data_IF_366252168838
#
_entry.id   IF_366252168838
#
_cell.length_a   1.000
_cell.length_b   1.000
_cell.length_c   1.000
_cell.angle_alpha   90.00
_cell.angle_beta   90.00
_cell.angle_gamma   90.00
#
_symmetry.space_group_name_H-M   'P 1'
#
loop_
_entity.id
_entity.type
_entity.pdbx_description
1 polymer ?
#
# COMPACT_ATOMS: atom_id res chain seq x y z
N UNK A 1 -0.87 -0.05 10.42
CA UNK A 1 -2.02 -0.05 9.43
C UNK A 1 -2.55 -1.69 9.05
N UNK A 2 -3.86 -1.67 9.25
CA UNK A 2 -4.71 -3.23 9.29
C UNK A 2 -5.33 -3.52 7.84
N UNK A 3 -4.95 -4.68 7.53
CA UNK A 3 -5.54 -5.48 5.88
C UNK A 3 -6.46 -6.61 6.87
N UNK A 4 -7.58 -6.53 5.51
CA UNK A 4 -8.37 -7.55 5.59
C UNK A 4 -8.92 -8.52 4.88
N UNK A 5 -9.50 -9.63 4.51
CA UNK A 5 -9.65 -10.42 3.37
C UNK A 5 -8.73 -11.14 2.30
N UNK A 6 -7.70 -10.98 2.77
CA UNK A 6 -6.07 -11.54 2.66
C UNK A 6 -6.65 -13.12 1.57
N UNK A 7 -6.55 -13.06 0.28
CA UNK A 7 -6.23 -14.08 -0.66
C UNK A 7 -5.74 -15.40 0.19
N UNK A 8 -6.21 -16.68 0.01
CA UNK A 8 -5.36 -17.81 0.48
C UNK A 8 -4.23 -18.02 -0.88
N UNK A 9 -2.95 -17.95 0.15
CA UNK A 9 -1.76 -18.33 -1.24
C UNK A 9 -1.06 -16.94 -0.84
N UNK A 10 -1.38 -15.53 -0.36
CA UNK A 10 -0.64 -14.77 -0.24
C UNK A 10 0.77 -15.29 0.56
N UNK A 11 1.85 -14.83 -0.13
CA UNK A 11 2.91 -14.98 0.51
C UNK A 11 4.04 -13.66 1.00
N UNK A 12 3.17 -12.24 0.24
CA UNK A 12 3.98 -10.89 0.80
C UNK A 12 2.34 -10.20 0.38
N UNK A 13 2.50 -9.01 0.62
CA UNK A 13 1.95 -7.70 0.79
C UNK A 13 2.80 -6.62 -0.12
N UNK A 14 2.52 -6.07 -0.95
CA UNK A 14 2.88 -5.06 -1.79
C UNK A 14 2.08 -3.53 -1.80
N UNK A 15 3.00 -2.49 -0.73
CA UNK A 15 2.13 -1.35 -0.72
C UNK A 15 2.81 -0.29 -1.65
N UNK A 16 1.49 0.46 -1.95
CA UNK A 16 2.47 1.42 -2.72
C UNK A 16 1.31 2.74 -2.44
N UNK A 17 1.82 4.10 -1.98
CA UNK A 17 1.23 5.37 -2.04
C UNK A 17 1.42 6.12 -3.18
N UNK A 18 0.24 6.72 -4.06
CA UNK A 18 0.22 7.62 -4.80
C UNK A 18 -0.34 8.77 -4.87
N UNK A 19 0.00 9.86 -5.17
CA UNK A 19 -0.48 11.03 -5.21
C UNK A 19 -0.98 11.03 -6.65
N UNK A 20 -2.81 11.20 -6.76
CA UNK A 20 -3.38 10.80 -7.66
C UNK A 20 -3.64 12.75 -8.92
N UNK A 21 -2.96 13.54 -7.80
CA UNK A 21 -2.22 14.59 -8.54
C UNK A 21 -1.15 15.31 -8.92
N UNK A 22 -0.39 14.53 -8.37
CA UNK A 22 1.10 14.64 -8.76
C UNK A 22 1.76 13.08 -8.86
N UNK A 23 1.36 12.22 -9.81
CA UNK A 23 1.91 11.06 -9.73
C UNK A 23 3.19 10.58 -9.99
N UNK A 24 3.78 11.31 -10.21
CA UNK A 24 5.32 11.28 -10.68
C UNK A 24 6.25 11.87 -9.62
N UNK A 25 5.41 12.57 -8.57
CA UNK A 25 6.29 12.31 -6.99
C UNK A 25 6.24 11.15 -6.13
N UNK A 26 7.90 10.44 -5.76
CA UNK A 26 8.07 9.17 -5.57
C UNK A 26 7.56 8.68 -3.81
N UNK A 27 6.31 8.99 -3.56
CA UNK A 27 5.46 8.63 -2.44
C UNK A 27 6.40 6.88 -1.49
N UNK A 28 6.39 6.21 -2.14
CA UNK A 28 7.22 5.15 -2.22
C UNK A 28 6.13 3.91 -1.58
N UNK A 29 6.51 3.52 -0.64
CA UNK A 29 6.02 1.71 -0.22
C UNK A 29 6.76 0.77 -0.24
N UNK A 30 6.49 -0.30 -0.19
CA UNK A 30 7.58 -1.67 -0.36
C UNK A 30 6.90 -2.48 0.04
N UNK A 31 7.34 -4.10 0.17
CA UNK A 31 6.98 -5.21 -0.04
C UNK A 31 6.83 -6.00 1.36
N UNK A 32 6.37 -6.60 1.73
CA UNK A 32 6.35 -6.75 3.74
C UNK A 32 5.52 -8.43 3.42
N UNK A 33 6.88 -9.24 4.00
CA UNK A 33 6.56 -10.48 4.10
C UNK A 33 5.20 -10.85 5.09
N UNK A 34 4.41 -11.98 4.19
CA UNK A 34 2.55 -11.97 4.82
C UNK A 34 3.01 -12.98 6.00
N UNK A 35 2.94 -12.87 7.50
CA UNK A 35 2.34 -13.40 8.47
C UNK A 35 1.45 -14.27 9.29
N UNK A 36 0.41 -13.53 8.06
CA UNK A 36 -1.01 -14.22 8.69
C UNK A 36 -1.23 -13.24 9.64
N UNK A 37 -0.70 -12.39 9.73
CA UNK A 37 -1.46 -11.36 11.06
C UNK A 37 -2.18 -9.86 10.04
N UNK A 38 -3.20 -9.13 10.13
CA UNK A 38 -3.80 -8.45 9.89
C UNK A 38 -3.15 -6.83 9.88
N UNK A 39 -2.32 -7.28 11.38
CA UNK A 39 -2.13 -6.14 12.08
C UNK A 39 -0.55 -6.05 11.48
N UNK A 40 -0.52 -4.78 10.57
CA UNK A 40 1.42 -4.50 9.69
C UNK A 40 2.01 -3.69 10.92
N UNK A 41 3.31 -4.19 10.93
CA UNK A 41 3.89 -3.22 11.87
C UNK A 41 4.31 -2.19 11.66
N UNK A 42 4.36 -1.11 12.73
CA UNK A 42 4.94 0.15 12.12
C UNK A 42 6.43 0.06 11.48
N UNK A 43 6.60 0.78 10.47
CA UNK A 43 8.02 0.50 10.25
C UNK A 43 8.61 -0.24 9.09
N UNK A 44 7.38 -1.38 8.99
CA UNK A 44 7.28 -3.01 7.68
C UNK A 44 7.56 -2.11 6.62
N UNK A 45 7.37 -0.70 6.21
CA UNK A 45 7.63 -0.40 4.70
C UNK A 45 7.65 1.09 5.49
N UNK A 46 8.45 2.03 4.11
CA UNK A 46 8.31 3.39 4.20
C UNK A 46 7.84 4.37 3.17
N UNK A 47 7.31 5.55 3.65
CA UNK A 47 6.72 5.93 2.09
C UNK A 47 6.65 7.53 2.89
N UNK A 48 6.47 8.62 2.04
CA UNK A 48 6.35 9.71 2.21
C UNK A 48 5.19 10.33 2.21
N UNK A 49 5.11 10.91 3.20
CA UNK A 49 3.66 11.37 3.93
C UNK A 49 2.97 12.36 2.91
N UNK A 50 1.41 12.91 2.85
CA UNK A 50 1.23 13.93 2.11
C UNK A 50 1.71 15.15 2.35
N UNK A 51 2.35 15.85 1.75
CA UNK A 51 2.69 17.23 2.05
C UNK A 51 2.55 18.43 0.78
N UNK A 52 1.02 18.45 0.32
CA UNK A 52 0.91 19.09 -0.84
C UNK A 52 0.98 20.90 -0.56
N UNK A 53 1.27 21.66 -1.78
CA UNK A 53 0.75 22.75 -1.70
C UNK A 53 -0.50 23.42 -1.64
N UNK A 54 -1.18 22.01 -2.19
CA UNK A 54 -3.21 22.73 -2.61
C UNK A 54 -3.42 21.31 -2.37
N UNK A 55 -4.91 21.15 -2.08
CA UNK A 55 -5.77 19.64 -1.53
C UNK A 55 -5.57 18.63 -2.35
N UNK A 56 -4.65 17.72 -2.42
CA UNK A 56 -4.11 16.23 -3.30
C UNK A 56 -5.34 14.89 -3.18
N UNK A 57 -5.45 13.91 -3.94
CA UNK A 57 -5.72 13.12 -2.93
C UNK A 57 -4.71 11.64 -3.54
N UNK A 58 -4.89 11.43 -2.28
CA UNK A 58 -3.77 10.26 -2.31
C UNK A 58 -4.32 8.77 -2.22
N UNK A 59 -3.67 7.93 -2.86
CA UNK A 59 -4.15 6.57 -3.04
C UNK A 59 -3.01 5.21 -2.43
N UNK A 60 -4.02 4.57 -1.38
CA UNK A 60 -2.40 3.39 -0.87
C UNK A 60 -2.89 2.08 -1.98
N UNK A 61 -2.58 1.43 -2.76
CA UNK A 61 -2.46 0.17 -3.32
C UNK A 61 -2.44 -0.47 -2.28
N UNK A 62 -2.99 -2.01 -2.00
CA UNK A 62 -2.34 -3.22 -1.29
C UNK A 62 -2.12 -4.17 -2.21
N UNK A 63 -1.30 -4.80 -2.74
CA UNK A 63 -1.19 -6.41 -3.63
C UNK A 63 -0.95 -7.54 -2.57
N UNK A 64 -1.88 -8.25 -2.57
CA UNK A 64 -1.84 -9.58 -2.42
C UNK A 64 -0.79 -10.16 -3.64
N UNK A 65 0.45 -10.86 -3.39
CA UNK A 65 1.17 -11.17 -3.93
C UNK A 65 1.47 -13.27 -3.43
N UNK A 66 1.09 -14.21 -4.72
CA UNK A 66 1.78 -15.20 -4.13
C UNK A 66 2.81 -16.00 -4.51
N UNK A 67 3.02 -16.93 -4.55
CA UNK A 67 4.04 -17.78 -5.26
C UNK A 67 4.44 -16.81 -6.89
N UNK A 68 5.84 -16.54 -6.82
CA UNK A 68 6.30 -16.14 -8.24
C UNK A 68 5.76 -14.39 -8.32
N UNK A 69 5.42 -13.77 -6.90
CA UNK A 69 4.73 -12.68 -7.17
C UNK A 69 3.49 -12.55 -8.06
N UNK A 70 3.23 -13.45 -8.26
CA UNK A 70 1.42 -13.44 -8.76
C UNK A 70 0.86 -12.74 -8.19
N UNK A 71 -0.15 -12.02 -8.85
CA UNK A 71 -0.83 -10.81 -7.66
C UNK A 71 -2.07 -11.75 -7.75
N UNK A 72 -2.08 -12.23 -6.36
CA UNK A 72 -3.96 -12.79 -6.25
C UNK A 72 -5.20 -12.13 -5.63
N UNK A 73 -4.65 -10.43 -5.49
CA UNK A 73 -5.76 -9.53 -5.13
C UNK A 73 -5.12 -8.65 -5.21
N UNK A 74 -5.91 -7.41 -5.52
CA UNK A 74 -5.49 -5.59 -5.13
C UNK A 74 -6.66 -5.05 -4.43
N UNK A 75 -6.02 -4.15 -3.42
CA UNK A 75 -7.19 -3.10 -2.49
C UNK A 75 -6.41 -1.79 -2.83
N UNK A 76 -7.48 -0.66 -3.08
CA UNK A 76 -7.43 0.48 -3.11
C UNK A 76 -7.90 1.59 -1.37
N UNK A 77 -7.39 2.08 -1.09
CA UNK A 77 -8.11 3.11 -0.36
C UNK A 77 -7.28 4.27 -0.96
N UNK A 78 -8.18 5.36 -0.79
CA UNK A 78 -8.03 6.77 -1.14
C UNK A 78 -8.76 7.65 -0.07
N UNK A 79 -7.67 9.15 -0.10
CA UNK A 79 -7.91 9.94 0.89
C UNK A 79 -7.20 11.69 0.64
N UNK A 80 -8.47 12.50 0.45
CA UNK A 80 -7.57 14.04 0.29
C UNK A 80 -6.79 14.58 1.49
N UNK A 81 -5.91 15.09 1.03
CA UNK A 81 -5.07 15.40 2.28
C UNK A 81 -4.71 17.28 1.55
N UNK A 82 -4.43 18.25 2.09
CA UNK A 82 -5.02 18.70 3.95
C UNK A 82 -6.66 18.30 3.18
#
# INVERSE_FOLDING_TARGET
MRVGKVPKGTRKLRFRMVDLNAPNYPHGGGTVAWSGKRNIPYGAFRYKGPCPPSRHTYQFTVEALGAGNKVLGRAKARRAFP
#
